data_IF_401980988159
#
_entry.id   IF_401980988159
#
_cell.length_a   1.000
_cell.length_b   1.000
_cell.length_c   1.000
_cell.angle_alpha   90.00
_cell.angle_beta   90.00
_cell.angle_gamma   90.00
#
_symmetry.space_group_name_H-M   'P 1'
#
loop_
_entity.id
_entity.type
_entity.pdbx_description
1 polymer ?
#
# COMPACT_ATOMS: atom_id res chain seq x y z
N UNK A 1 -36.46 -16.84 -1.32
CA UNK A 1 -36.61 -15.91 0.07
C UNK A 1 -35.83 -16.22 1.46
N UNK A 2 -36.09 -17.24 2.34
CA UNK A 2 -34.91 -16.62 3.03
C UNK A 2 -33.42 -17.22 2.80
N UNK A 3 -32.92 -18.06 2.10
CA UNK A 3 -31.47 -18.25 1.37
C UNK A 3 -30.88 -17.24 0.84
N UNK A 4 -32.32 -16.20 0.08
CA UNK A 4 -31.20 -14.86 -0.24
C UNK A 4 -31.14 -13.88 0.87
N UNK A 5 -32.29 -14.00 1.84
CA UNK A 5 -31.99 -13.04 3.05
C UNK A 5 -30.87 -13.36 4.04
N UNK A 6 -30.40 -14.47 4.34
CA UNK A 6 -29.38 -15.15 4.87
C UNK A 6 -27.97 -14.46 4.28
N UNK A 7 -27.90 -14.82 2.71
CA UNK A 7 -26.57 -14.38 1.95
C UNK A 7 -26.32 -12.76 2.31
N UNK A 8 -27.80 -12.17 2.13
CA UNK A 8 -27.78 -10.46 2.66
C UNK A 8 -26.92 -9.92 3.33
N UNK A 9 -27.41 -10.68 4.79
CA UNK A 9 -27.29 -10.59 5.96
C UNK A 9 -25.40 -10.98 6.35
N UNK A 10 -25.26 -11.92 5.72
CA UNK A 10 -23.68 -12.37 5.73
C UNK A 10 -22.73 -11.16 4.65
N UNK A 11 -22.88 -11.25 3.84
CA UNK A 11 -22.93 -9.60 3.25
C UNK A 11 -22.40 -8.33 3.64
N UNK A 12 -23.56 -8.19 4.44
CA UNK A 12 -23.87 -7.28 5.36
C UNK A 12 -22.66 -7.21 6.25
N UNK A 13 -22.79 -8.34 6.93
CA UNK A 13 -21.66 -8.87 8.13
C UNK A 13 -20.35 -8.21 8.33
N UNK A 14 -20.14 -8.86 6.23
CA UNK A 14 -18.30 -9.11 5.93
C UNK A 14 -17.96 -7.41 5.66
N UNK A 15 -18.95 -7.28 5.53
CA UNK A 15 -18.85 -5.15 4.79
C UNK A 15 -18.67 -4.55 5.77
N UNK A 16 -19.20 -4.74 7.11
CA UNK A 16 -19.07 -4.16 8.65
C UNK A 16 -17.44 -3.84 9.43
N UNK A 17 -16.96 -5.49 8.61
CA UNK A 17 -15.25 -5.80 9.36
C UNK A 17 -14.27 -5.16 8.28
N UNK A 18 -14.92 -4.51 7.21
CA UNK A 18 -13.87 -4.16 6.42
C UNK A 18 -13.60 -2.77 6.54
N UNK A 19 -13.38 -2.27 7.60
CA UNK A 19 -13.15 -0.65 8.20
C UNK A 19 -11.76 -0.25 8.65
N UNK A 20 -10.92 -0.52 7.68
CA UNK A 20 -9.63 -0.13 7.64
C UNK A 20 -9.75 0.96 7.96
N UNK A 21 -8.81 1.39 9.22
CA UNK A 21 -8.91 2.55 9.65
C UNK A 21 -9.43 3.87 9.02
N UNK A 22 -9.79 4.57 9.29
CA UNK A 22 -10.08 6.18 9.24
C UNK A 22 -8.68 7.11 8.58
N UNK A 23 -7.77 6.69 9.37
CA UNK A 23 -6.53 7.18 9.29
C UNK A 23 -5.47 6.63 8.68
N UNK A 24 -4.91 7.17 7.02
CA UNK A 24 -3.59 6.85 6.68
C UNK A 24 -2.53 6.77 7.32
N UNK A 25 -2.07 5.52 7.13
CA UNK A 25 -0.39 5.52 7.73
C UNK A 25 0.63 5.62 6.57
N UNK A 26 1.92 5.51 6.73
CA UNK A 26 2.66 6.07 6.03
C UNK A 26 4.12 5.17 6.92
N UNK A 27 5.03 4.39 6.42
CA UNK A 27 5.97 3.79 6.59
C UNK A 27 7.03 5.10 7.08
N UNK A 28 7.68 5.52 8.00
CA UNK A 28 8.56 6.36 8.75
C UNK A 28 10.29 5.55 8.39
N UNK A 29 11.02 5.62 7.68
CA UNK A 29 12.79 5.73 8.01
C UNK A 29 13.61 6.10 7.21
N UNK A 30 14.33 5.75 7.72
CA UNK A 30 15.52 6.78 6.30
C UNK A 30 16.86 5.45 6.41
N UNK A 31 17.57 4.98 5.70
CA UNK A 31 18.73 3.99 5.78
C UNK A 31 19.51 4.21 4.69
N UNK A 32 20.97 3.98 4.52
CA UNK A 32 21.84 4.30 3.54
C UNK A 32 22.67 2.29 3.31
N UNK A 33 22.24 2.28 1.89
CA UNK A 33 23.10 1.22 1.55
C UNK A 33 22.15 -0.31 1.71
N UNK A 34 22.95 -1.80 1.86
CA UNK A 34 22.14 -2.44 1.74
C UNK A 34 22.16 -3.14 2.98
N UNK A 35 22.31 -2.78 4.23
CA UNK A 35 22.34 -3.32 5.50
C UNK A 35 21.50 -2.38 5.98
N UNK A 36 20.79 -1.08 5.50
CA UNK A 36 19.92 -0.79 6.51
C UNK A 36 18.41 -1.18 6.20
N UNK A 37 17.52 -1.05 7.27
CA UNK A 37 16.07 -1.62 7.58
C UNK A 37 15.28 -0.69 6.21
N UNK A 38 15.40 0.77 6.14
CA UNK A 38 14.87 1.39 5.08
C UNK A 38 14.83 0.88 3.47
N UNK A 39 15.73 -0.40 2.93
CA UNK A 39 15.95 -0.86 1.73
C UNK A 39 14.81 -1.17 1.01
N UNK A 40 15.17 -1.52 -0.45
CA UNK A 40 14.35 -2.42 -0.98
C UNK A 40 14.89 -3.61 -1.10
N UNK A 41 14.27 -4.75 -1.24
CA UNK A 41 12.61 -5.13 -1.38
C UNK A 41 12.28 -4.76 0.55
N UNK A 42 11.60 -3.57 0.75
CA UNK A 42 10.44 -3.59 2.32
C UNK A 42 9.77 -4.68 2.95
N UNK A 43 10.92 -5.66 3.41
CA UNK A 43 10.19 -6.71 3.88
C UNK A 43 9.01 -6.27 5.22
N UNK A 44 9.00 -5.44 5.68
CA UNK A 44 8.12 -4.85 7.08
C UNK A 44 6.70 -4.77 6.75
N UNK A 45 5.99 -5.42 7.92
CA UNK A 45 4.62 -5.57 7.97
C UNK A 45 4.15 -4.67 8.59
N UNK A 46 2.59 -4.62 8.72
CA UNK A 46 2.57 -3.14 9.64
C UNK A 46 2.39 -3.32 11.21
N UNK A 47 2.61 -4.69 11.80
CA UNK A 47 2.90 -5.21 13.02
C UNK A 47 4.47 -5.38 13.35
N UNK A 48 5.44 -5.38 12.34
CA UNK A 48 6.77 -6.16 12.55
C UNK A 48 7.66 -4.55 12.81
N UNK A 49 7.08 -3.50 12.19
CA UNK A 49 7.40 -1.85 12.17
C UNK A 49 7.73 -2.00 13.24
N UNK A 50 7.12 -2.23 14.61
CA UNK A 50 7.42 -1.64 15.79
C UNK A 50 8.46 -2.68 16.69
N UNK A 51 9.04 -3.61 16.23
CA UNK A 51 10.52 -4.30 16.60
C UNK A 51 11.73 -4.18 15.75
N UNK A 52 11.46 -3.60 14.78
CA UNK A 52 12.49 -2.79 13.55
C UNK A 52 13.07 -1.22 14.06
N UNK A 53 14.54 -1.55 14.65
CA UNK A 53 15.09 -0.20 14.98
C UNK A 53 15.17 0.81 13.93
N UNK A 54 14.21 2.46 14.02
CA UNK A 54 14.21 3.08 12.74
C UNK A 54 13.31 3.14 11.82
N UNK A 55 12.50 2.40 12.18
CA UNK A 55 11.24 2.15 10.89
C UNK A 55 9.75 2.31 12.11
N UNK A 56 8.95 2.93 11.54
CA UNK A 56 7.72 3.27 12.19
C UNK A 56 6.39 3.10 11.20
N UNK A 57 5.64 3.01 11.59
CA UNK A 57 4.15 3.38 11.10
C UNK A 57 3.60 4.32 11.67
N UNK A 58 3.73 5.62 10.94
CA UNK A 58 3.24 6.78 11.57
C UNK A 58 1.74 7.51 10.45
N UNK A 59 0.95 7.76 11.40
CA UNK A 59 -0.54 8.50 10.86
C UNK A 59 -0.01 9.63 10.41
N UNK A 60 -0.77 9.99 8.98
CA UNK A 60 -0.37 10.53 8.01
C UNK A 60 -1.78 11.79 7.36
N UNK A 61 -1.48 12.94 8.09
CA UNK A 61 -2.83 13.65 8.00
C UNK A 61 -3.14 13.71 6.32
N UNK A 62 -2.69 13.91 5.40
CA UNK A 62 -2.74 14.26 4.22
C UNK A 62 -2.77 12.76 3.13
N UNK A 63 -3.21 11.89 3.90
CA UNK A 63 -2.68 10.46 3.38
C UNK A 63 -2.12 10.00 2.45
N UNK A 64 -1.23 10.75 2.22
CA UNK A 64 0.05 10.35 1.09
C UNK A 64 1.38 10.18 1.40
N UNK A 65 1.77 9.06 1.35
CA UNK A 65 3.59 8.77 1.26
C UNK A 65 4.14 8.97 0.48
N UNK A 66 5.54 9.16 0.71
CA UNK A 66 6.45 9.61 -0.60
C UNK A 66 7.85 8.52 0.27
N UNK A 67 8.65 8.12 -1.02
CA UNK A 67 9.48 7.14 -1.33
C UNK A 67 10.86 8.52 -1.71
N UNK A 68 11.58 8.51 -1.24
CA UNK A 68 13.20 8.84 -1.94
C UNK A 68 14.06 8.05 -1.74
N UNK A 69 14.99 8.13 -3.29
CA UNK A 69 15.49 7.46 -3.28
C UNK A 69 17.02 8.44 -3.88
N UNK A 70 18.18 8.81 -3.00
CA UNK A 70 18.80 9.75 -3.11
C UNK A 70 20.03 8.70 -4.03
N UNK A 71 20.89 9.60 -5.27
CA UNK A 71 21.62 8.15 -5.67
C UNK A 71 20.70 7.55 -6.49
N UNK A 72 19.35 7.43 -6.72
CA UNK A 72 18.60 6.89 -7.10
C UNK A 72 18.43 7.23 -9.07
N UNK A 73 17.59 6.09 -10.00
CA UNK A 73 17.56 6.52 -11.11
C UNK A 73 18.13 7.00 -12.32
N UNK A 74 17.79 8.17 -12.96
CA UNK A 74 19.04 9.02 -14.03
C UNK A 74 20.47 9.50 -13.21
N UNK A 75 20.05 9.53 -11.87
CA UNK A 75 21.22 10.40 -10.95
C UNK A 75 22.08 9.49 -10.08
N UNK A 76 22.14 8.30 -10.31
CA UNK A 76 22.93 7.23 -9.86
C UNK A 76 24.47 7.77 -10.57
N UNK A 77 25.21 8.16 -9.72
CA UNK A 77 26.72 8.13 -9.60
C UNK A 77 27.59 7.32 -9.19
N UNK A 78 26.70 7.29 -7.84
CA UNK A 78 27.68 5.99 -7.18
C UNK A 78 26.95 5.37 -6.05
N UNK A 79 27.34 3.94 -5.47
CA UNK A 79 26.56 3.49 -4.69
C UNK A 79 26.86 4.20 -3.07
N UNK A 80 27.67 5.15 -3.19
CA UNK A 80 27.60 5.54 -1.66
C UNK A 80 26.54 6.41 -1.52
N UNK A 81 26.26 7.15 -2.06
CA UNK A 81 25.17 8.17 -1.81
C UNK A 81 23.80 7.47 -2.04
N UNK A 82 23.56 6.41 -2.01
CA UNK A 82 22.46 5.72 -1.94
C UNK A 82 21.62 5.60 -0.58
N UNK A 83 20.67 6.65 -0.63
CA UNK A 83 20.22 6.63 0.53
C UNK A 83 18.31 6.65 0.31
N UNK A 84 17.89 5.24 0.96
CA UNK A 84 16.52 5.28 0.95
C UNK A 84 15.60 5.81 1.98
N UNK A 85 14.71 6.85 1.54
CA UNK A 85 13.98 7.36 2.44
C UNK A 85 12.06 6.53 2.55
N UNK A 86 11.35 6.93 3.35
CA UNK A 86 9.76 6.75 3.40
C UNK A 86 9.49 7.73 4.33
N UNK A 87 8.52 8.45 3.81
CA UNK A 87 7.83 9.60 5.07
C UNK A 87 6.57 9.51 4.35
N UNK A 88 5.73 10.28 5.62
CA UNK A 88 4.27 11.11 4.81
C UNK A 88 4.63 12.57 4.70
N UNK A 89 4.16 12.59 3.09
CA UNK A 89 4.01 13.96 2.61
C UNK A 89 2.99 15.24 2.99
N UNK A 90 3.19 16.34 3.27
CA UNK A 90 2.79 17.09 3.41
C UNK A 90 1.27 17.56 2.93
N UNK A 91 2.05 17.33 1.51
CA UNK A 91 0.53 17.52 0.41
C UNK A 91 1.16 16.38 -0.65
N UNK A 92 -0.09 15.77 -1.35
CA UNK A 92 -0.15 15.17 -2.27
C UNK A 92 0.54 15.90 -3.71
N UNK A 93 0.32 15.23 -5.17
CA UNK A 93 0.73 15.70 -6.31
C UNK A 93 -0.32 16.48 -6.72
N UNK A 94 -0.43 17.20 -7.29
CA UNK A 94 -1.39 18.18 -7.95
C UNK A 94 -2.51 17.67 -8.65
N UNK A 95 -2.85 16.57 -9.10
CA UNK A 95 -3.18 15.85 -9.86
C UNK A 95 -3.97 14.37 -9.32
N UNK A 96 -3.55 14.22 -8.20
CA UNK A 96 -3.95 13.34 -7.16
C UNK A 96 -3.79 11.43 -7.65
N UNK A 97 -2.27 11.83 -8.94
CA UNK A 97 -1.99 10.53 -8.70
C UNK A 97 -0.80 9.43 -8.51
N UNK A 98 -0.75 8.31 -8.22
CA UNK A 98 0.31 7.50 -7.94
C UNK A 98 1.38 7.57 -9.15
N UNK A 99 2.46 7.63 -8.83
CA UNK A 99 3.75 8.22 -9.55
C UNK A 99 5.10 7.91 -9.17
N UNK A 100 6.34 7.71 -9.91
CA UNK A 100 7.33 8.01 -9.76
C UNK A 100 8.16 8.43 -10.55
N UNK A 101 8.89 9.21 -10.12
CA UNK A 101 9.84 10.61 -11.14
C UNK A 101 11.04 11.07 -10.73
N UNK A 102 11.75 11.41 -11.74
CA UNK A 102 12.98 12.01 -11.03
C UNK A 102 12.76 13.53 -10.76
N UNK A 103 13.15 13.89 -9.87
CA UNK A 103 12.76 15.48 -8.74
C UNK A 103 13.75 15.86 -8.16
N UNK A 104 13.95 17.03 -7.30
CA UNK A 104 14.20 17.96 -6.89
C UNK A 104 13.14 17.86 -5.78
N UNK A 105 14.53 17.25 -4.54
CA UNK A 105 13.61 17.61 -3.14
C UNK A 105 14.94 17.36 -2.03
N UNK A 106 14.90 19.01 -1.35
CA UNK A 106 15.34 19.79 -0.64
C UNK A 106 17.10 20.03 -1.07
N UNK A 107 16.80 20.79 -2.27
CA UNK A 107 17.66 21.07 -3.16
C UNK A 107 18.20 19.72 -3.84
N UNK A 108 18.02 18.52 -3.74
CA UNK A 108 19.01 17.24 -4.33
C UNK A 108 18.20 16.95 -5.43
N UNK A 109 18.63 16.43 -6.52
CA UNK A 109 18.05 15.45 -7.00
C UNK A 109 18.06 14.57 -7.05
N UNK A 110 16.38 13.42 -6.62
CA UNK A 110 16.16 12.25 -6.14
C UNK A 110 15.50 11.79 -7.04
N UNK A 111 15.01 10.48 -6.64
CA UNK A 111 14.18 9.67 -7.59
C UNK A 111 12.99 9.38 -6.68
N UNK A 112 11.53 10.30 -6.75
CA UNK A 112 10.74 10.24 -5.59
C UNK A 112 9.19 9.17 -6.25
N UNK A 113 8.81 8.48 -5.45
CA UNK A 113 7.89 8.11 -5.85
C UNK A 113 6.47 8.89 -4.71
N UNK A 114 5.11 8.91 -5.06
CA UNK A 114 3.65 9.59 -4.12
C UNK A 114 3.00 8.29 -4.88
N UNK A 115 3.08 7.78 -3.04
CA UNK A 115 1.03 6.94 -3.09
C UNK A 115 0.24 7.20 -2.35
N UNK A 116 -0.95 7.26 -2.63
CA UNK A 116 -1.80 7.66 -1.44
C UNK A 116 -2.87 6.15 -1.40
N UNK A 117 -2.89 5.82 0.03
CA UNK A 117 -3.04 4.93 1.10
C UNK A 117 -2.67 4.00 2.48
N UNK A 118 -3.22 3.67 3.24
CA UNK A 118 -2.28 3.07 4.45
C UNK A 118 -1.21 2.08 3.78
N UNK A 119 0.25 2.59 4.41
CA UNK A 119 1.30 1.80 4.50
C UNK A 119 1.56 1.56 2.62
N UNK A 120 1.25 2.27 2.01
CA UNK A 120 1.54 2.19 0.34
C UNK A 120 2.72 2.56 -0.13
N UNK A 121 3.44 3.46 1.15
CA UNK A 121 4.97 3.43 0.43
C UNK A 121 5.88 2.37 1.14
N UNK A 122 5.17 1.33 1.33
CA UNK A 122 5.75 -0.45 1.75
C UNK A 122 6.79 -0.59 0.37
N UNK A 123 6.36 -2.17 0.09
CA UNK A 123 6.79 -3.10 -0.73
C UNK A 123 5.76 -2.88 -2.00
N UNK A 124 5.95 -2.93 -2.87
CA UNK A 124 4.86 -3.26 -4.24
C UNK A 124 4.62 -4.62 -3.74
N UNK A 125 4.10 -5.10 -2.83
CA UNK A 125 3.09 -6.22 -3.01
C UNK A 125 1.96 -5.66 -4.25
N UNK A 126 2.74 -6.25 -5.53
CA UNK A 126 1.36 -6.38 -6.55
C UNK A 126 0.45 -7.16 -6.09
N UNK A 127 -0.25 -7.09 -5.38
CA UNK A 127 -1.74 -7.61 -4.50
C UNK A 127 -2.48 -7.45 -5.84
N UNK A 128 -2.64 -8.25 -6.70
CA UNK A 128 -3.25 -9.17 -8.03
C UNK A 128 -4.39 -9.38 -6.64
N UNK A 129 -4.96 -8.48 -7.67
CA UNK A 129 -6.45 -8.69 -7.02
C UNK A 129 -7.86 -10.02 -7.27
N UNK A 130 -7.28 -11.04 -7.84
CA UNK A 130 -8.10 -12.03 -8.10
C UNK A 130 -8.66 -13.11 -7.33
N UNK A 131 -8.24 -12.53 -5.97
CA UNK A 131 -8.42 -13.75 -4.87
C UNK A 131 -10.10 -12.84 -4.82
N UNK A 132 -10.25 -11.71 -4.58
CA UNK A 132 -11.93 -11.18 -4.20
C UNK A 132 -12.91 -11.41 -5.88
N UNK A 133 -12.71 -11.54 -7.10
CA UNK A 133 -13.19 -11.69 -7.83
C UNK A 133 -13.39 -13.49 -8.02
N UNK A 134 -12.34 -14.60 -7.31
CA UNK A 134 -12.99 -15.57 -7.54
C UNK A 134 -13.89 -15.59 -6.13
N UNK A 135 -13.79 -15.41 -5.15
CA UNK A 135 -14.87 -15.51 -4.12
C UNK A 135 -16.18 -14.70 -4.22
N UNK A 136 -16.02 -14.24 -5.13
CA UNK A 136 -17.97 -13.49 -5.42
C UNK A 136 -18.79 -14.74 -6.26
N UNK A 137 -17.58 -15.09 -7.70
CA UNK A 137 -18.23 -15.64 -8.39
C UNK A 137 -18.68 -16.97 -7.74
N UNK A 138 -17.82 -17.81 -6.84
CA UNK A 138 -18.76 -18.95 -6.44
C UNK A 138 -19.75 -19.39 -6.10
N UNK A 139 -20.73 -18.67 -5.59
CA UNK A 139 -22.13 -18.41 -4.76
C UNK A 139 -23.00 -17.81 -5.59
N UNK A 140 -22.70 -17.01 -6.60
CA UNK A 140 -22.89 -16.74 -7.78
C UNK A 140 -23.69 -17.92 -8.80
N UNK A 141 -22.52 -18.82 -9.32
CA UNK A 141 -22.76 -19.75 -10.40
C UNK A 141 -23.39 -20.86 -9.64
N UNK A 142 -23.06 -21.15 -7.89
CA UNK A 142 -24.09 -22.07 -7.16
C UNK A 142 -24.98 -21.97 -7.26
N UNK A 143 -25.98 -20.25 -7.17
CA UNK A 143 -27.34 -20.10 -7.19
C UNK A 143 -28.11 -20.68 -8.32
N UNK A 144 -26.82 -20.00 -9.31
CA UNK A 144 -27.83 -20.11 -10.54
C UNK A 144 -28.05 -21.60 -11.13
N UNK A 145 -26.74 -22.34 -10.53
CA UNK A 145 -26.99 -23.97 -10.90
C UNK A 145 -28.41 -24.61 -10.00
N UNK A 146 -28.32 -24.04 -8.71
CA UNK A 146 -29.57 -24.76 -7.84
C UNK A 146 -31.08 -24.31 -8.18
N UNK A 147 -31.18 -22.86 -8.79
CA UNK A 147 -32.40 -22.32 -9.25
C UNK A 147 -32.66 -23.39 -10.92
N UNK A 148 -31.56 -23.71 -11.95
CA UNK A 148 -31.53 -24.58 -12.75
C UNK A 148 -31.71 -25.84 -12.80
N UNK A 149 -31.37 -26.49 -11.67
CA UNK A 149 -31.64 -27.65 -11.25
C UNK A 149 -33.55 -28.09 -10.11
N UNK A 150 -34.34 -26.61 -10.07
CA UNK A 150 -35.27 -26.52 -9.39
C UNK A 150 -36.51 -26.48 -10.80
N UNK A 151 -36.54 -25.62 -11.87
CA UNK A 151 -37.00 -25.19 -12.75
C UNK A 151 -36.97 -26.65 -13.97
#
# INVERSE_FOLDING_TARGET
MQFTSLLLAVIFLISLVSIDGLLRRCYQCRSRGELGSCKDPFTFNATDVEQEPGVAAIPCASGWCGKVIEGGGTYAIDDYDLAIQRMCVQRGPDDNMDRCADTIYNYKKVYMCFCQGDLCNGARSWSSAPQMILITMLPLLGSWLLQRMRN
#
